data_IF_151030806174
#
_entry.id   IF_151030806174
#
_cell.length_a   1.000
_cell.length_b   1.000
_cell.length_c   1.000
_cell.angle_alpha   90.00
_cell.angle_beta   90.00
_cell.angle_gamma   90.00
#
_symmetry.space_group_name_H-M   'P 1'
#
loop_
_entity.id
_entity.type
_entity.pdbx_description
1 polymer ?
#
# COMPACT_ATOMS: atom_id res chain seq x y z
N UNK A 1 -3.72 8.10 -1.66
CA UNK A 1 -4.19 6.54 -1.63
C UNK A 1 -3.38 5.93 -0.92
N UNK A 2 -3.70 4.93 0.35
CA UNK A 2 -2.42 4.18 0.71
C UNK A 2 -2.88 2.23 0.31
N UNK A 3 -1.94 1.62 -0.25
CA UNK A 3 -2.47 0.40 -0.75
C UNK A 3 -1.90 -0.50 0.82
N UNK A 4 -2.39 -1.42 1.35
CA UNK A 4 -1.87 -2.50 2.37
C UNK A 4 -1.91 -3.46 1.64
N UNK A 5 -0.96 -4.26 1.34
CA UNK A 5 -0.79 -5.64 0.10
C UNK A 5 -1.21 -6.98 1.64
N UNK A 6 -1.88 -7.36 1.34
CA UNK A 6 -2.72 -8.84 1.68
C UNK A 6 -3.07 -8.28 3.07
N UNK A 7 -4.18 -7.86 3.13
CA UNK A 7 -4.73 -7.25 4.55
C UNK A 7 -6.36 -7.60 3.80
N UNK A 8 -7.11 -8.44 4.73
CA UNK A 8 -8.78 -9.27 4.83
C UNK A 8 -9.15 -9.15 5.97
N UNK A 9 -10.43 -8.93 6.03
CA UNK A 9 -11.80 -8.84 7.09
C UNK A 9 -11.65 -10.41 7.20
N UNK A 10 -11.26 -10.77 8.70
CA UNK A 10 -11.15 -12.70 9.15
C UNK A 10 -12.33 -12.15 10.18
N UNK A 11 -12.69 -13.67 10.97
CA UNK A 11 -13.18 -14.05 11.76
C UNK A 11 -12.52 -13.02 13.09
N UNK A 12 -13.89 -12.71 13.69
CA UNK A 12 -12.64 -12.51 15.11
C UNK A 12 -12.30 -13.18 16.41
N UNK A 13 -11.48 -13.30 16.21
CA UNK A 13 -10.42 -14.40 16.37
C UNK A 13 -9.27 -14.21 17.19
N UNK A 14 -9.12 -14.26 18.73
CA UNK A 14 -8.13 -14.05 19.58
C UNK A 14 -6.64 -14.59 19.45
N UNK A 15 -7.09 -15.50 18.97
CA UNK A 15 -5.89 -16.55 18.77
C UNK A 15 -4.57 -15.71 17.65
N UNK A 16 -5.36 -16.48 16.43
CA UNK A 16 -4.89 -16.01 15.04
C UNK A 16 -5.61 -14.92 14.68
N UNK A 17 -6.21 -14.00 14.78
CA UNK A 17 -6.35 -12.83 13.87
C UNK A 17 -6.06 -11.97 14.68
N UNK A 18 -4.37 -11.40 13.98
CA UNK A 18 -3.71 -10.32 14.67
C UNK A 18 -4.78 -8.94 15.41
N UNK A 19 -5.34 -8.46 14.58
CA UNK A 19 -6.11 -7.18 15.03
C UNK A 19 -6.71 -7.48 16.16
N UNK A 20 -7.72 -8.48 16.23
CA UNK A 20 -8.46 -9.38 17.68
C UNK A 20 -7.20 -9.86 18.62
N UNK A 21 -6.24 -10.37 18.52
CA UNK A 21 -5.03 -10.92 19.47
C UNK A 21 -4.21 -9.66 20.47
N UNK A 22 -3.79 -8.78 19.61
CA UNK A 22 -3.24 -8.00 19.51
C UNK A 22 -3.32 -6.35 20.02
N UNK A 23 -4.99 -6.48 19.85
CA UNK A 23 -6.14 -5.03 19.85
C UNK A 23 -5.54 -4.59 18.58
N UNK A 24 -5.72 -3.56 17.40
CA UNK A 24 -5.49 -2.05 16.80
C UNK A 24 -6.25 -0.77 17.20
N UNK A 25 -5.36 0.37 17.77
CA UNK A 25 -5.68 1.27 17.93
C UNK A 25 -6.37 2.28 17.09
N UNK A 26 -6.19 2.10 15.72
CA UNK A 26 -6.41 2.70 14.56
C UNK A 26 -8.50 2.34 14.55
N UNK A 27 -8.41 0.91 14.51
CA UNK A 27 -9.59 0.32 14.65
C UNK A 27 -11.05 0.61 15.89
N UNK A 28 -9.94 0.24 16.90
CA UNK A 28 -10.96 0.84 18.48
C UNK A 28 -11.02 2.00 18.44
N UNK A 29 -10.36 3.17 18.33
CA UNK A 29 -10.57 4.65 18.86
C UNK A 29 -10.83 5.37 17.49
N UNK A 30 -11.16 4.95 16.43
CA UNK A 30 -11.56 5.85 15.80
C UNK A 30 -12.77 5.02 14.85
N UNK A 31 -13.11 3.63 15.09
CA UNK A 31 -14.53 3.16 14.64
C UNK A 31 -14.91 2.90 16.25
N UNK A 32 -14.49 2.57 17.40
CA UNK A 32 -15.37 1.85 18.31
C UNK A 32 -14.97 0.42 18.32
N UNK A 33 -14.47 -0.73 17.14
CA UNK A 33 -14.84 -1.36 17.16
C UNK A 33 -13.70 -2.05 15.82
N UNK A 34 -13.73 -3.60 15.70
CA UNK A 34 -12.37 -4.19 14.58
C UNK A 34 -13.35 -5.08 13.82
N UNK A 35 -13.53 -4.57 12.54
CA UNK A 35 -14.23 -5.22 11.76
C UNK A 35 -13.85 -6.80 11.19
N UNK A 36 -14.74 -7.64 11.37
CA UNK A 36 -15.05 -9.09 11.52
C UNK A 36 -16.07 -9.58 10.39
N UNK A 37 -16.08 -10.83 10.33
CA UNK A 37 -17.33 -11.74 9.12
C UNK A 37 -18.01 -11.38 10.24
N UNK A 38 -18.44 -11.13 10.94
CA UNK A 38 -19.93 -10.92 11.84
C UNK A 38 -20.32 -9.31 11.75
N UNK A 39 -19.21 -8.46 11.31
CA UNK A 39 -19.33 -7.26 11.50
C UNK A 39 -18.41 -6.45 10.39
N UNK A 40 -18.94 -6.91 8.76
CA UNK A 40 -18.06 -6.03 8.02
C UNK A 40 -17.84 -4.88 7.69
N UNK A 41 -19.01 -3.81 8.01
CA UNK A 41 -18.81 -2.39 7.79
C UNK A 41 -19.05 -1.74 9.69
N UNK A 42 -18.04 -1.17 9.45
CA UNK A 42 -17.65 0.10 10.75
C UNK A 42 -17.77 1.59 10.07
N UNK A 43 -18.18 2.31 11.33
CA UNK A 43 -18.14 3.80 10.63
C UNK A 43 -18.53 4.91 11.84
N UNK A 44 -17.74 5.66 11.62
CA UNK A 44 -18.01 7.09 12.60
C UNK A 44 -19.16 7.91 12.51
N UNK A 45 -19.50 7.53 11.75
CA UNK A 45 -20.17 8.85 10.26
C UNK A 45 -19.45 9.82 9.51
N UNK A 46 -18.02 9.48 9.59
CA UNK A 46 -17.27 10.76 8.79
C UNK A 46 -16.62 9.71 8.29
N UNK A 47 -15.68 8.68 8.64
CA UNK A 47 -15.09 7.36 7.55
C UNK A 47 -15.78 6.39 7.95
N UNK A 48 -15.27 5.46 6.99
CA UNK A 48 -16.43 3.92 7.04
C UNK A 48 -15.31 2.75 6.64
N UNK A 49 -15.63 1.79 6.93
CA UNK A 49 -14.49 0.41 6.37
C UNK A 49 -15.65 -0.34 5.85
N UNK A 50 -15.10 -1.03 4.92
CA UNK A 50 -16.30 -2.26 4.42
C UNK A 50 -15.72 -3.30 3.53
N UNK A 51 -15.98 -4.04 3.59
CA UNK A 51 -15.46 -5.46 2.93
C UNK A 51 -15.67 -4.95 1.12
N UNK A 52 -14.55 -5.32 0.20
CA UNK A 52 -14.67 -5.55 -1.13
C UNK A 52 -14.63 -7.52 -1.67
N UNK A 53 -15.16 -7.21 -2.71
CA UNK A 53 -15.21 -8.62 -3.13
C UNK A 53 -13.63 -9.35 -3.86
N UNK A 54 -12.48 -9.61 -3.21
CA UNK A 54 -11.32 -10.06 -3.67
C UNK A 54 -11.72 -10.84 -4.90
N UNK A 55 -12.44 -11.68 -5.07
CA UNK A 55 -12.54 -12.50 -6.09
C UNK A 55 -13.09 -12.16 -7.44
N UNK A 56 -13.54 -10.96 -7.30
CA UNK A 56 -14.29 -9.93 -8.46
C UNK A 56 -15.05 -10.51 -9.20
N UNK A 57 -15.88 -11.81 -8.99
CA UNK A 57 -16.38 -12.74 -8.98
C UNK A 57 -16.02 -13.89 -9.90
N UNK A 58 -14.71 -14.03 -9.81
CA UNK A 58 -13.76 -15.20 -10.75
C UNK A 58 -13.52 -15.81 -9.62
N UNK A 59 -14.03 -17.26 -9.51
CA UNK A 59 -13.50 -18.73 -9.13
C UNK A 59 -12.07 -18.49 -8.76
N UNK A 60 -11.73 -19.52 -7.96
CA UNK A 60 -10.25 -19.84 -7.19
C UNK A 60 -10.38 -18.48 -6.08
N UNK A 61 -8.52 -18.51 -5.71
CA UNK A 61 -7.94 -17.90 -4.55
C UNK A 61 -7.69 -16.44 -5.08
N UNK A 62 -8.16 -15.52 -5.10
CA UNK A 62 -7.38 -14.15 -5.28
C UNK A 62 -6.09 -14.29 -5.40
N UNK A 63 -5.41 -12.96 -5.83
CA UNK A 63 -3.91 -13.24 -6.47
C UNK A 63 -3.43 -11.69 -6.35
N UNK A 64 -2.53 -11.09 -5.87
CA UNK A 64 -2.38 -9.83 -5.99
C UNK A 64 -1.42 -9.33 -7.41
N UNK A 65 -1.40 -10.11 -8.76
CA UNK A 65 -0.88 -9.35 -9.69
C UNK A 65 -2.00 -9.58 -10.33
N UNK A 66 -3.67 -9.90 -10.10
CA UNK A 66 -4.32 -9.72 -11.07
C UNK A 66 -5.20 -8.87 -9.91
N UNK A 67 -5.32 -8.67 -8.20
CA UNK A 67 -6.26 -7.88 -7.75
C UNK A 67 -5.36 -6.94 -8.02
N UNK A 68 -4.50 -6.31 -8.00
CA UNK A 68 -3.55 -4.80 -7.93
C UNK A 68 -3.72 -4.11 -9.50
N UNK A 69 -3.97 -4.94 -10.26
CA UNK A 69 -4.26 -4.43 -11.77
C UNK A 69 -5.62 -3.61 -11.47
N UNK A 70 -6.68 -4.68 -11.56
CA UNK A 70 -7.50 -4.41 -11.12
C UNK A 70 -8.05 -3.28 -10.12
N UNK A 71 -7.34 -3.16 -9.19
CA UNK A 71 -7.64 -1.80 -8.18
C UNK A 71 -6.86 -1.09 -8.79
N UNK A 72 -5.80 -0.79 -9.33
CA UNK A 72 -5.06 0.21 -9.85
C UNK A 72 -5.75 1.25 -11.45
N UNK A 73 -6.01 -0.05 -11.85
CA UNK A 73 -6.83 0.57 -13.43
C UNK A 73 -8.33 0.41 -13.63
N UNK A 74 -9.20 0.31 -12.31
CA UNK A 74 -10.01 0.39 -12.68
C UNK A 74 -11.30 -0.99 -13.52
N UNK A 75 -10.89 -2.17 -13.61
CA UNK A 75 -11.07 -3.35 -15.00
C UNK A 75 -11.29 -4.72 -14.14
N UNK A 76 -11.77 -5.85 -14.28
CA UNK A 76 -11.83 -6.73 -13.91
C UNK A 76 -10.32 -7.48 -14.06
N UNK A 77 -9.42 -7.88 -13.70
CA UNK A 77 -8.33 -8.39 -14.29
C UNK A 77 -8.57 -9.61 -14.10
N UNK A 78 -8.71 -10.54 -12.97
CA UNK A 78 -8.78 -12.04 -13.55
C UNK A 78 -9.89 -12.02 -14.38
N UNK A 79 -11.13 -11.57 -14.33
CA UNK A 79 -11.59 -11.77 -15.73
C UNK A 79 -11.09 -11.72 -17.02
N UNK A 80 -10.53 -10.66 -16.88
CA UNK A 80 -9.68 -10.20 -18.41
C UNK A 80 -8.56 -11.06 -18.75
N UNK A 81 -8.09 -11.82 -17.50
CA UNK A 81 -6.91 -12.36 -17.93
C UNK A 81 -7.31 -14.09 -17.90
N UNK A 82 -8.93 -14.56 -18.04
CA UNK A 82 -9.65 -15.28 -17.35
C UNK A 82 -9.56 -16.31 -16.24
N UNK A 83 -8.43 -15.94 -15.01
CA UNK A 83 -7.94 -16.45 -13.77
C UNK A 83 -7.34 -15.72 -12.80
N UNK A 84 -7.39 -15.72 -12.01
CA UNK A 84 -6.39 -15.09 -10.83
C UNK A 84 -4.64 -15.37 -10.83
N UNK A 85 -4.14 -14.21 -10.74
CA UNK A 85 -2.50 -14.49 -11.27
C UNK A 85 -1.99 -13.61 -10.63
N UNK A 86 -0.54 -13.90 -9.83
CA UNK A 86 0.23 -13.15 -8.86
C UNK A 86 1.61 -13.88 -8.40
N UNK A 87 2.54 -13.22 -7.81
CA UNK A 87 1.93 -11.93 -7.07
C UNK A 87 3.13 -10.85 -8.50
N UNK A 88 3.25 -11.28 -9.51
CA UNK A 88 3.70 -10.62 -10.32
C UNK A 88 2.44 -9.90 -11.48
N UNK A 89 2.40 -8.64 -11.70
CA UNK A 89 1.44 -8.49 -13.32
C UNK A 89 1.42 -9.50 -14.08
N UNK A 90 0.40 -10.06 -14.69
CA UNK A 90 0.07 -11.00 -15.90
C UNK A 90 0.10 -10.37 -17.03
N UNK A 91 1.10 -10.22 -18.17
CA UNK A 91 1.82 -9.85 -19.43
C UNK A 91 0.71 -9.25 -20.22
N UNK A 92 -0.58 -9.96 -20.43
CA UNK A 92 -1.52 -9.02 -21.41
C UNK A 92 -2.04 -8.08 -20.55
N UNK A 93 -2.00 -7.52 -19.27
CA UNK A 93 -2.11 -6.53 -18.22
C UNK A 93 -1.66 -5.20 -18.99
N UNK A 94 -0.40 -5.53 -18.96
CA UNK A 94 1.00 -4.71 -19.37
C UNK A 94 0.16 -2.80 -19.94
N UNK A 95 -0.27 -3.37 -21.13
CA UNK A 95 -0.77 -2.26 -22.05
C UNK A 95 -2.09 -1.50 -20.98
N UNK A 96 -2.78 -2.09 -20.13
CA UNK A 96 -3.86 -1.31 -19.20
C UNK A 96 -2.88 -0.62 -17.96
N UNK A 97 -2.11 -1.05 -17.12
CA UNK A 97 -1.06 -0.62 -16.54
C UNK A 97 -0.36 0.57 -17.01
N UNK A 98 0.23 0.65 -18.36
CA UNK A 98 1.06 1.37 -18.95
C UNK A 98 -0.24 2.87 -18.89
N UNK A 99 -1.43 2.72 -19.27
CA UNK A 99 -2.28 3.56 -19.80
C UNK A 99 -3.53 3.96 -19.24
N UNK A 100 -3.69 3.40 -18.60
CA UNK A 100 -5.36 3.35 -17.89
C UNK A 100 -4.98 3.04 -16.00
N UNK A 101 -3.70 3.08 -15.82
CA UNK A 101 -3.68 3.16 -14.29
C UNK A 101 -3.80 4.48 -13.35
N UNK A 102 -4.29 4.72 -11.86
CA UNK A 102 -4.57 6.13 -11.56
C UNK A 102 -3.75 6.67 -12.04
N UNK A 103 -2.09 6.65 -11.43
CA UNK A 103 -0.74 7.44 -11.62
C UNK A 103 -1.14 7.61 -12.98
N UNK A 104 -1.23 7.09 -13.90
CA UNK A 104 -1.45 7.55 -15.18
C UNK A 104 -2.18 8.77 -15.59
N UNK A 105 -3.70 8.26 -15.22
CA UNK A 105 -4.42 9.02 -15.22
C UNK A 105 -4.32 10.47 -15.01
N UNK A 106 -3.93 10.38 -13.23
CA UNK A 106 -3.47 11.48 -12.78
C UNK A 106 -2.90 12.81 -13.70
N UNK A 107 -1.54 11.69 -14.50
CA UNK A 107 -0.49 12.56 -15.06
C UNK A 107 -1.19 12.89 -16.06
N UNK A 108 -1.72 12.82 -16.79
CA UNK A 108 -2.11 13.14 -18.02
C UNK A 108 -3.34 14.23 -18.05
N UNK A 109 -4.30 13.74 -17.19
CA UNK A 109 -4.76 14.81 -17.07
C UNK A 109 -4.72 16.11 -16.19
N UNK A 110 -3.75 15.72 -15.31
CA UNK A 110 -3.73 16.71 -14.24
C UNK A 110 -2.07 16.86 -13.98
N UNK A 111 -0.87 16.50 -14.80
CA UNK A 111 -0.21 16.86 -15.11
C UNK A 111 0.70 16.91 -12.81
N UNK A 112 -0.51 15.66 -12.36
CA UNK A 112 -0.38 15.28 -10.69
C UNK A 112 -0.50 14.36 -10.76
N UNK A 113 0.79 13.18 -10.54
CA UNK A 113 0.49 12.08 -9.92
C UNK A 113 2.02 11.86 -8.99
N UNK A 114 1.77 10.84 -7.83
CA UNK A 114 3.11 10.83 -7.00
C UNK A 114 2.86 9.53 -6.70
N UNK A 115 3.96 9.01 -6.65
CA UNK A 115 4.47 7.28 -6.17
C UNK A 115 5.10 7.20 -5.03
N UNK A 116 4.66 7.83 -3.66
CA UNK A 116 5.76 8.00 -2.85
C UNK A 116 6.34 7.17 -2.28
N UNK A 117 6.84 6.07 -2.89
CA UNK A 117 7.69 4.88 -2.16
C UNK A 117 8.92 5.26 -2.89
N UNK A 118 10.27 4.94 -1.98
CA UNK A 118 11.31 5.10 -2.65
C UNK A 118 11.79 3.52 -2.54
N UNK A 119 13.19 3.61 -3.42
CA UNK A 119 13.98 2.40 -3.72
C UNK A 119 14.82 2.24 -3.46
N UNK A 120 15.81 1.59 -2.43
CA UNK A 120 16.99 1.61 -2.57
C UNK A 120 17.80 1.08 -3.70
N UNK A 121 19.45 1.35 -3.87
CA UNK A 121 20.26 1.29 -4.94
C UNK A 121 20.26 0.09 -5.51
N UNK A 122 19.92 -1.25 -4.95
CA UNK A 122 19.91 -1.99 -5.19
C UNK A 122 18.86 -2.52 -5.99
N UNK A 123 17.59 -2.08 -5.81
CA UNK A 123 16.49 -2.14 -6.48
C UNK A 123 16.52 -1.62 -7.88
N UNK A 124 17.70 -0.81 -8.09
CA UNK A 124 17.41 0.04 -9.32
C UNK A 124 19.04 -0.66 -10.09
N UNK A 125 19.74 -1.32 -9.34
CA UNK A 125 20.31 -2.17 -9.94
C UNK A 125 20.54 -3.42 -10.38
N UNK A 126 19.03 -3.68 -9.62
CA UNK A 126 18.05 -5.05 -10.31
C UNK A 126 17.48 -4.51 -11.62
N UNK A 127 16.74 -3.66 -11.93
CA UNK A 127 16.64 -2.70 -12.89
C UNK A 127 16.81 -2.56 -14.17
N UNK A 128 18.37 -1.96 -13.64
CA UNK A 128 19.21 -2.00 -14.93
C UNK A 128 19.90 -3.05 -15.61
N UNK A 129 20.52 -4.03 -15.19
CA UNK A 129 20.35 -5.41 -14.89
C UNK A 129 19.58 -6.34 -15.57
N UNK A 130 18.08 -5.71 -16.30
CA UNK A 130 17.31 -6.24 -17.38
C UNK A 130 15.99 -7.29 -16.63
N UNK A 131 16.50 -7.39 -15.60
CA UNK A 131 15.16 -8.15 -14.53
C UNK A 131 14.30 -7.52 -14.78
N UNK A 132 13.02 -8.06 -14.73
CA UNK A 132 11.51 -7.81 -15.28
C UNK A 132 10.28 -8.19 -14.61
N UNK A 133 10.91 -8.94 -13.33
CA UNK A 133 9.99 -9.34 -11.94
C UNK A 133 9.89 -8.12 -11.20
N UNK A 134 9.12 -7.19 -11.47
CA UNK A 134 8.32 -6.43 -10.89
C UNK A 134 7.06 -6.09 -10.27
N UNK A 135 6.58 -5.82 -9.12
CA UNK A 135 5.12 -5.57 -8.51
C UNK A 135 4.69 -4.64 -9.31
N UNK A 136 2.83 -4.33 -9.16
CA UNK A 136 2.49 -4.29 -10.16
C UNK A 136 2.11 -2.68 -10.25
N UNK A 137 2.51 -2.23 -9.04
CA UNK A 137 2.81 -0.36 -8.67
C UNK A 137 4.18 -0.11 -9.63
N UNK A 138 5.30 -1.24 -9.08
CA UNK A 138 6.65 -0.86 -9.33
C UNK A 138 6.86 -1.09 -11.55
N UNK A 139 6.28 -2.06 -12.13
CA UNK A 139 5.96 -2.76 -13.00
C UNK A 139 4.98 -0.88 -14.30
N UNK A 140 3.89 -0.43 -13.37
CA UNK A 140 2.84 0.67 -13.90
C UNK A 140 3.97 1.56 -13.75
N UNK A 141 5.00 2.22 -12.83
CA UNK A 141 5.58 2.95 -12.74
C UNK A 141 7.12 2.89 -13.85
N UNK A 142 7.06 2.41 -13.95
CA UNK A 142 8.26 1.36 -15.28
C UNK A 142 7.62 1.97 -16.65
N UNK A 143 6.45 1.19 -16.89
CA UNK A 143 5.78 1.24 -18.24
C UNK A 143 5.52 2.77 -18.29
N UNK A 144 4.73 3.28 -17.32
CA UNK A 144 4.49 4.68 -17.47
C UNK A 144 5.59 5.83 -17.86
N UNK A 145 6.58 5.36 -17.12
CA UNK A 145 7.75 6.60 -17.49
C UNK A 145 7.50 7.46 -15.78
N UNK A 146 7.02 7.20 -14.70
CA UNK A 146 6.61 7.55 -13.29
C UNK A 146 7.93 7.29 -12.36
N UNK A 147 8.76 8.63 -12.49
CA UNK A 147 10.03 8.45 -11.51
C UNK A 147 9.94 7.99 -10.44
N UNK A 148 10.60 6.79 -10.41
CA UNK A 148 10.93 6.08 -8.58
C UNK A 148 11.35 6.88 -7.84
N UNK A 149 11.38 6.88 -6.38
CA UNK A 149 12.06 7.63 -5.59
C UNK A 149 13.58 7.41 -5.00
N UNK A 150 14.54 7.97 -4.64
CA UNK A 150 15.56 7.35 -4.45
C UNK A 150 15.85 7.65 -2.56
N UNK A 151 16.80 7.42 -2.36
CA UNK A 151 17.48 7.31 -1.14
C UNK A 151 17.65 9.05 -1.01
N UNK A 152 17.85 10.20 -2.11
CA UNK A 152 17.95 11.16 -2.02
C UNK A 152 16.71 11.97 -1.88
N UNK A 153 15.80 11.40 -2.19
CA UNK A 153 14.09 11.99 -1.89
C UNK A 153 13.99 11.50 -0.59
N UNK A 154 14.01 10.45 0.17
CA UNK A 154 13.96 10.25 1.30
C UNK A 154 14.58 11.09 2.16
N UNK A 155 15.99 11.12 2.17
CA UNK A 155 16.93 12.23 2.33
C UNK A 155 15.86 13.57 2.96
N UNK A 156 15.43 14.03 1.44
CA UNK A 156 15.10 15.56 1.24
C UNK A 156 13.59 15.25 2.00
N UNK A 157 13.40 14.26 2.34
CA UNK A 157 11.37 14.17 3.16
C UNK A 157 10.55 14.35 1.80
N UNK A 158 11.08 13.86 0.76
CA UNK A 158 9.98 13.91 -0.78
C UNK A 158 9.46 12.72 -0.77
N UNK A 159 9.96 11.83 -0.25
CA UNK A 159 9.69 10.02 -0.43
C UNK A 159 9.27 9.55 1.03
N UNK A 160 9.06 8.33 1.25
CA UNK A 160 9.41 7.48 2.26
C UNK A 160 9.37 5.92 1.77
N UNK A 161 10.08 5.18 2.82
CA UNK A 161 10.82 3.98 2.48
C UNK A 161 9.57 2.89 2.80
N UNK A 162 9.36 2.01 2.16
CA UNK A 162 8.45 0.92 2.40
C UNK A 162 7.48 0.82 3.85
N UNK A 163 8.89 0.16 4.86
CA UNK A 163 8.65 -0.01 6.28
C UNK A 163 8.51 1.24 7.01
N UNK A 164 8.16 2.82 6.25
CA UNK A 164 7.90 3.88 7.08
C UNK A 164 9.29 4.37 7.79
N UNK A 165 9.71 3.86 8.59
CA UNK A 165 10.96 4.96 9.69
C UNK A 165 11.87 4.85 9.11
N UNK A 166 12.51 4.54 7.95
CA UNK A 166 14.12 4.20 7.36
C UNK A 166 14.74 3.34 8.09
N UNK A 167 14.52 2.48 8.96
CA UNK A 167 15.19 1.80 10.20
C UNK A 167 15.41 0.58 9.50
N UNK A 168 14.57 0.17 8.43
CA UNK A 168 15.14 -1.44 7.80
C UNK A 168 15.84 -1.06 6.73
N UNK A 169 16.29 0.05 5.88
CA UNK A 169 17.09 0.16 5.19
C UNK A 169 18.34 0.80 5.76
N UNK A 170 18.15 1.20 7.09
CA UNK A 170 19.65 1.10 7.80
C UNK A 170 20.22 0.07 8.21
N UNK A 171 19.43 -0.96 9.00
CA UNK A 171 19.87 -2.84 9.37
C UNK A 171 20.65 -3.33 8.45
N UNK A 172 19.43 -3.02 7.22
CA UNK A 172 19.53 -4.24 6.25
C UNK A 172 20.71 -4.43 5.14
N UNK A 173 20.35 -2.64 4.69
CA UNK A 173 21.03 -2.05 3.54
C UNK A 173 22.27 -1.59 3.91
N UNK A 174 22.14 -1.08 4.86
CA UNK A 174 24.05 -0.49 5.39
C UNK A 174 23.66 1.34 5.14
N UNK A 175 22.79 1.89 5.23
CA UNK A 175 22.09 3.42 4.91
C UNK A 175 22.27 3.93 6.42
N UNK A 176 22.87 5.16 5.96
CA UNK A 176 22.70 6.08 7.28
C UNK A 176 21.83 7.35 7.05
N UNK A 177 20.45 6.91 7.30
CA UNK A 177 18.62 7.86 7.20
C UNK A 177 18.81 7.92 8.68
N UNK A 178 18.22 9.17 8.51
CA UNK A 178 17.57 9.58 10.27
C UNK A 178 16.62 8.80 9.98
N UNK A 179 16.24 7.84 11.53
CA UNK A 179 15.10 7.10 11.97
C UNK A 179 13.86 8.10 12.31
N UNK A 180 12.97 7.83 11.50
CA UNK A 180 11.18 8.57 11.92
C UNK A 180 10.17 7.65 12.88
N UNK A 181 9.51 8.67 13.15
CA UNK A 181 8.49 7.88 14.26
C UNK A 181 7.50 7.91 12.91
N UNK A 182 6.69 6.40 13.01
CA UNK A 182 5.27 6.24 11.79
C UNK A 182 4.70 7.14 11.88
N UNK A 183 4.59 8.38 12.90
CA UNK A 183 3.50 9.22 12.91
C UNK A 183 4.22 10.76 11.86
N UNK A 184 5.29 10.67 11.95
CA UNK A 184 6.27 11.66 11.10
C UNK A 184 6.41 11.23 9.87
N UNK A 185 5.86 10.14 9.79
CA UNK A 185 5.81 9.56 8.10
C UNK A 185 4.55 9.73 7.96
N UNK A 186 3.35 9.64 8.24
CA UNK A 186 2.15 10.26 8.66
C UNK A 186 1.98 11.68 8.06
N UNK A 187 2.59 11.91 8.43
CA UNK A 187 2.32 13.75 8.11
C UNK A 187 3.54 13.66 7.10
N UNK A 188 4.61 13.53 6.72
CA UNK A 188 5.23 13.39 5.57
C UNK A 188 4.60 13.11 4.48
N UNK A 189 3.65 12.01 4.37
CA UNK A 189 2.66 11.73 3.27
C UNK A 189 1.67 12.49 3.29
N UNK A 190 1.06 12.99 4.13
CA UNK A 190 -0.08 14.23 4.13
C UNK A 190 0.81 15.56 3.27
N UNK A 191 1.63 15.31 3.69
CA UNK A 191 2.57 16.87 3.74
C UNK A 191 2.59 16.34 1.71
N UNK A 192 3.55 15.79 1.11
CA UNK A 192 3.31 15.28 -0.13
C UNK A 192 1.90 15.10 -0.58
N UNK A 193 1.59 14.52 -0.11
CA UNK A 193 -0.05 14.47 -0.49
C UNK A 193 -0.96 15.76 -1.54
N UNK A 194 -0.58 16.90 -0.20
CA UNK A 194 -1.36 18.41 -0.82
C UNK A 194 -0.05 18.73 -1.68
N UNK A 195 0.81 18.10 -2.66
CA UNK A 195 1.35 19.20 -3.32
C UNK A 195 1.11 18.07 -5.10
N UNK A 196 0.41 17.07 -4.51
CA UNK A 196 -0.45 16.38 -5.74
C UNK A 196 -1.91 16.39 -6.10
N UNK A 197 -2.38 16.38 -7.14
CA UNK A 197 -3.93 15.88 -7.13
C UNK A 197 -4.17 14.14 -7.09
N UNK A 198 -2.72 13.51 -7.28
CA UNK A 198 -3.23 11.76 -6.86
C UNK A 198 -1.51 11.54 -6.16
N UNK A 199 -1.83 10.85 -5.41
CA UNK A 199 -0.62 10.47 -4.28
C UNK A 199 -1.00 8.59 -4.19
N UNK A 200 0.24 7.73 -4.72
CA UNK A 200 -0.18 6.87 -4.18
C UNK A 200 1.09 6.27 -3.12
N UNK A 201 0.56 5.60 -1.95
CA UNK A 201 2.30 5.27 -0.96
C UNK A 201 1.45 3.42 -0.69
N UNK A 202 2.59 2.73 -1.43
CA UNK A 202 2.29 1.32 -0.83
C UNK A 202 3.39 0.64 0.26
N UNK A 203 2.21 -0.40 1.11
CA UNK A 203 2.84 -0.85 2.07
C UNK A 203 2.84 -2.29 2.13
N UNK A 204 3.61 -3.16 1.72
CA UNK A 204 3.76 -4.60 1.62
C UNK A 204 4.22 -5.36 2.74
N UNK A 205 4.45 -4.55 3.70
CA UNK A 205 4.99 -5.22 4.84
C UNK A 205 4.02 -6.40 5.34
N UNK A 206 2.50 -5.84 5.36
CA UNK A 206 1.26 -7.01 5.54
C UNK A 206 1.24 -8.52 4.93
N UNK A 207 1.54 -8.30 3.96
CA UNK A 207 1.78 -9.62 3.05
C UNK A 207 3.14 -10.76 3.72
N UNK A 208 4.25 -9.40 3.78
CA UNK A 208 5.02 -10.84 4.05
C UNK A 208 4.91 -10.91 5.60
N UNK A 209 4.35 -10.34 6.57
CA UNK A 209 3.54 -10.92 7.87
C UNK A 209 2.75 -11.71 7.55
N UNK A 210 1.83 -11.94 6.77
CA UNK A 210 0.81 -12.94 6.71
C UNK A 210 1.50 -14.30 5.80
N UNK A 211 2.94 -14.27 5.37
CA UNK A 211 4.01 -14.97 4.78
C UNK A 211 4.73 -15.80 5.77
N UNK A 212 4.55 -15.34 7.24
CA UNK A 212 5.25 -15.55 8.58
C UNK A 212 6.84 -14.94 8.04
N UNK A 213 7.48 -14.38 7.00
CA UNK A 213 8.58 -13.89 7.05
C UNK A 213 8.96 -13.20 7.51
N UNK A 214 8.57 -12.11 8.20
CA UNK A 214 8.87 -11.52 9.03
C UNK A 214 8.42 -11.81 10.84
N UNK A 215 8.34 -13.18 11.19
CA UNK A 215 7.13 -13.35 12.13
C UNK A 215 8.33 -12.84 13.30
N UNK A 216 9.35 -12.57 13.32
CA UNK A 216 10.54 -12.04 14.64
C UNK A 216 10.33 -10.76 14.82
N UNK A 217 9.87 -9.60 14.07
CA UNK A 217 9.47 -8.46 13.51
C UNK A 217 8.39 -8.02 13.68
N UNK A 218 7.12 -8.70 13.61
CA UNK A 218 5.70 -8.81 14.04
C UNK A 218 5.54 -7.59 14.72
N UNK A 219 5.44 -7.47 16.23
CA UNK A 219 4.66 -6.98 17.34
C UNK A 219 5.35 -5.37 16.88
N UNK A 220 6.12 -5.15 16.29
CA UNK A 220 7.06 -3.83 15.80
C UNK A 220 6.13 -3.18 14.57
N UNK A 221 6.56 -4.20 13.37
CA UNK A 221 5.79 -3.65 12.27
C UNK A 221 4.87 -3.36 12.08
N UNK A 222 3.38 -3.81 13.06
CA UNK A 222 2.06 -3.86 13.42
C UNK A 222 1.90 -2.59 14.06
N UNK A 223 3.10 -2.45 15.11
CA UNK A 223 2.22 -1.23 16.06
C UNK A 223 2.99 0.26 15.13
N UNK A 224 3.70 0.05 14.46
CA UNK A 224 4.37 0.98 13.45
C UNK A 224 3.18 1.64 12.13
N UNK A 225 2.81 -0.07 11.88
CA UNK A 225 1.35 0.55 10.83
C UNK A 225 0.26 0.83 11.34
N UNK A 226 -0.14 0.17 12.54
CA UNK A 226 -1.26 1.12 13.27
C UNK A 226 -1.16 2.80 13.74
N UNK A 227 0.08 3.16 14.42
CA UNK A 227 0.52 4.56 14.75
C UNK A 227 0.49 4.99 13.52
N UNK A 228 0.88 4.92 12.35
CA UNK A 228 1.00 5.45 11.25
C UNK A 228 -0.40 5.50 10.52
N UNK A 229 -1.21 4.67 10.41
CA UNK A 229 -2.44 4.44 10.13
C UNK A 229 -3.61 5.71 11.01
N UNK A 230 -2.82 5.51 12.95
CA UNK A 230 -3.98 6.43 13.16
C UNK A 230 -3.73 8.14 13.13
N UNK A 231 -2.57 8.53 12.97
CA UNK A 231 -2.54 9.21 12.79
C UNK A 231 -2.53 9.57 11.68
N UNK A 232 -2.75 8.98 10.37
CA UNK A 232 -2.94 9.74 9.04
C UNK A 232 -4.49 9.76 9.11
N UNK A 233 -5.49 9.19 9.65
CA UNK A 233 -6.70 9.08 9.60
C UNK A 233 -7.48 10.15 10.75
N UNK A 234 -6.20 10.87 11.61
CA UNK A 234 -7.01 11.77 12.57
C UNK A 234 -7.15 13.20 11.78
N UNK A 235 -5.14 13.53 11.32
CA UNK A 235 -4.84 14.80 10.51
C UNK A 235 -5.17 14.96 9.22
N UNK A 236 -5.49 13.73 8.28
CA UNK A 236 -5.70 14.60 7.36
C UNK A 236 -6.70 15.40 7.04
N UNK A 237 -6.53 16.96 6.08
CA UNK A 237 -7.58 17.48 6.06
C UNK A 237 -8.41 17.48 5.28
N UNK A 238 -10.26 16.28 5.37
CA UNK A 238 -11.03 16.15 5.05
C UNK A 238 -11.56 16.91 3.60
N UNK A 239 -11.20 18.47 4.18
CA UNK A 239 -12.24 19.69 3.36
C UNK A 239 -11.49 20.07 2.14
N UNK A 240 -9.77 19.19 1.92
CA UNK A 240 -8.80 19.54 0.94
C UNK A 240 -8.91 18.36 0.32
N UNK A 241 -8.76 16.78 1.20
CA UNK A 241 -8.10 15.38 -0.06
C UNK A 241 -8.81 14.54 1.17
N UNK A 242 -8.91 13.80 -0.17
CA UNK A 242 -9.91 12.04 -0.02
C UNK A 242 -8.88 11.38 0.82
N UNK A 243 -8.68 10.65 1.71
CA UNK A 243 -8.04 9.52 1.81
C UNK A 243 -8.62 8.17 1.68
N UNK A 244 -8.30 7.89 0.69
CA UNK A 244 -8.91 5.66 0.81
C UNK A 244 -7.67 5.23 1.10
N UNK A 245 -7.68 4.09 2.09
CA UNK A 245 -7.29 2.84 2.39
C UNK A 245 -7.55 1.83 1.87
N UNK A 246 -7.09 0.74 1.15
CA UNK A 246 -7.15 -0.02 0.57
C UNK A 246 -6.32 -1.45 0.41
N UNK A 247 -6.64 -2.82 0.13
CA UNK A 247 -5.96 -3.75 0.15
C UNK A 247 -6.80 -4.73 -1.28
N UNK A 248 -5.94 -5.74 -1.80
CA UNK A 248 -6.00 -6.31 -3.19
C UNK A 248 -6.58 -7.88 -2.85
#
# INVERSE_FOLDING_TARGET
MVFLDGIGIGKKDFQFNPFFKYGFRTFEKIFGDIPSLENQTISNGTQFIFPTDATLGVEGLPQSGTGQASLFCGFNAPEYVGKHFGPYPYSSTFHVLEKKSLLVYFRDNYNSSYFANAYPKAFFDYVKSGRTRLSVTTMTCKLAGIKLNRVSDVRAGKALTAELTNERWNQRLGYKLKVIKPESAARRLLNIAHNYKFTLYEYYLSDHLGHLRLAAEFEKIFSELDEFLFTLLNEVDSKKMTLIICSD
#
